data_IF_659187196131
#
_entry.id   IF_659187196131
#
_cell.length_a   1.000
_cell.length_b   1.000
_cell.length_c   1.000
_cell.angle_alpha   90.00
_cell.angle_beta   90.00
_cell.angle_gamma   90.00
#
_symmetry.space_group_name_H-M   'P 1'
#
loop_
_entity.id
_entity.type
_entity.pdbx_description
1 polymer ?
#
# COMPACT_ATOMS: atom_id res chain seq x y z
N UNK A 1 11.31 13.53 -39.80
CA UNK A 1 10.10 13.75 -38.96
C UNK A 1 10.31 12.28 -38.10
N UNK A 2 11.03 11.98 -36.89
CA UNK A 2 10.90 11.00 -35.89
C UNK A 2 10.01 11.36 -34.76
N UNK A 3 8.86 10.50 -35.07
CA UNK A 3 7.93 10.38 -34.18
C UNK A 3 8.17 9.86 -32.52
N UNK A 4 8.30 10.60 -31.50
CA UNK A 4 8.69 10.37 -30.28
C UNK A 4 7.18 9.39 -29.71
N UNK A 5 7.32 8.38 -29.41
CA UNK A 5 6.12 7.21 -29.30
C UNK A 5 6.89 7.31 -27.89
N UNK A 6 5.97 8.47 -27.02
CA UNK A 6 6.23 8.29 -25.81
C UNK A 6 5.70 6.99 -24.87
N UNK A 7 6.20 5.79 -24.84
CA UNK A 7 5.39 4.33 -24.07
C UNK A 7 5.00 5.13 -22.81
N UNK A 8 3.83 4.73 -22.39
CA UNK A 8 3.05 4.85 -21.87
C UNK A 8 2.99 3.93 -20.26
N UNK A 9 4.54 3.47 -20.15
CA UNK A 9 4.80 2.47 -19.25
C UNK A 9 5.07 3.16 -17.76
N UNK A 10 4.16 4.11 -17.55
CA UNK A 10 4.66 4.02 -15.84
C UNK A 10 3.36 3.44 -15.27
N UNK A 11 3.60 2.36 -14.62
CA UNK A 11 3.19 2.22 -13.31
C UNK A 11 2.95 2.53 -12.31
N UNK A 12 1.67 2.30 -11.28
CA UNK A 12 1.78 2.98 -10.09
C UNK A 12 2.98 3.06 -9.41
N UNK A 13 3.29 1.77 -9.04
CA UNK A 13 5.14 2.10 -8.61
C UNK A 13 6.57 2.74 -8.73
N UNK A 14 6.65 3.23 -10.49
CA UNK A 14 7.36 4.32 -10.67
C UNK A 14 6.93 5.35 -10.15
N UNK A 15 5.49 6.04 -9.93
CA UNK A 15 4.92 6.99 -9.33
C UNK A 15 5.14 7.24 -7.76
N UNK A 16 5.01 6.43 -7.38
CA UNK A 16 5.55 6.26 -6.01
C UNK A 16 7.34 6.34 -5.10
N UNK A 17 7.95 5.98 -6.24
CA UNK A 17 9.21 6.26 -6.38
C UNK A 17 9.44 7.46 -6.11
N UNK A 18 9.31 8.29 -7.47
CA UNK A 18 9.62 9.92 -7.26
C UNK A 18 8.53 10.75 -6.51
N UNK A 19 7.53 10.17 -5.99
CA UNK A 19 6.98 11.15 -5.09
C UNK A 19 7.93 10.96 -4.02
N UNK A 20 9.00 9.93 -3.69
CA UNK A 20 9.43 10.08 -2.39
C UNK A 20 11.09 10.61 -2.56
N UNK A 21 11.31 10.97 -3.71
CA UNK A 21 11.96 11.83 -3.94
C UNK A 21 12.18 13.42 -3.82
N UNK A 22 10.87 13.76 -4.65
CA UNK A 22 10.54 15.16 -4.75
C UNK A 22 10.31 15.81 -2.97
N UNK A 23 9.42 15.16 -2.54
CA UNK A 23 8.63 15.31 -1.16
C UNK A 23 10.13 15.87 -0.47
N UNK A 24 10.91 15.21 -0.12
CA UNK A 24 11.89 15.50 0.53
C UNK A 24 12.55 16.82 -0.10
N UNK A 25 12.49 17.09 -1.27
CA UNK A 25 13.48 18.25 -1.95
C UNK A 25 12.60 19.34 -1.59
N UNK A 26 11.52 19.17 -2.08
CA UNK A 26 10.08 20.36 -1.72
C UNK A 26 9.63 20.90 -0.31
N UNK A 27 10.02 19.67 0.70
CA UNK A 27 10.18 19.98 2.11
C UNK A 27 11.10 21.07 2.68
N UNK A 28 12.90 20.29 2.28
CA UNK A 28 13.72 21.11 2.44
C UNK A 28 13.78 22.66 2.01
N UNK A 29 13.08 23.02 0.25
CA UNK A 29 13.30 23.89 0.20
C UNK A 29 12.41 24.85 0.80
N UNK A 30 11.29 24.66 1.63
CA UNK A 30 10.07 25.37 2.31
C UNK A 30 11.17 25.55 3.61
N UNK A 31 11.67 24.76 3.97
CA UNK A 31 12.37 24.86 5.44
C UNK A 31 13.67 25.93 4.88
N UNK A 32 14.34 25.56 3.81
CA UNK A 32 15.60 26.86 3.41
C UNK A 32 15.09 27.94 3.66
N UNK A 33 14.04 28.48 2.89
CA UNK A 33 13.12 29.72 2.92
C UNK A 33 12.66 30.32 3.87
N UNK A 34 12.35 29.28 5.13
CA UNK A 34 12.21 29.67 6.51
C UNK A 34 13.32 30.22 7.34
N UNK A 35 13.86 29.57 6.85
CA UNK A 35 15.64 29.72 7.74
C UNK A 35 16.29 31.10 7.20
N UNK A 36 16.07 31.59 6.07
CA UNK A 36 16.84 32.68 5.31
C UNK A 36 15.44 33.28 5.80
N UNK A 37 14.36 33.94 6.48
CA UNK A 37 13.58 34.72 6.51
C UNK A 37 12.63 34.77 5.70
N UNK A 38 13.03 34.69 4.46
CA UNK A 38 12.07 34.59 3.48
C UNK A 38 10.57 33.73 3.44
N UNK A 39 10.16 33.40 4.28
CA UNK A 39 9.07 32.99 4.64
C UNK A 39 8.97 33.05 6.36
N UNK A 40 7.63 33.25 6.55
CA UNK A 40 7.34 32.87 8.67
C UNK A 40 7.98 31.73 8.84
N UNK A 41 8.32 31.38 9.83
CA UNK A 41 8.85 30.51 10.54
C UNK A 41 7.24 29.54 11.00
N UNK A 42 7.03 28.77 10.62
CA UNK A 42 5.70 27.83 10.35
C UNK A 42 6.00 26.26 10.45
N UNK A 43 4.83 25.32 11.22
CA UNK A 43 4.87 23.77 11.30
C UNK A 43 4.54 23.64 10.18
N UNK A 44 5.36 23.20 8.92
CA UNK A 44 4.77 22.45 7.61
C UNK A 44 3.51 21.27 7.74
N UNK A 45 2.72 21.86 7.34
CA UNK A 45 1.60 20.75 6.92
C UNK A 45 1.75 20.27 6.26
N UNK A 46 1.17 18.59 6.12
CA UNK A 46 1.15 17.68 5.15
C UNK A 46 0.92 17.82 3.76
N UNK A 47 1.40 17.82 2.89
CA UNK A 47 0.96 18.57 1.49
C UNK A 47 1.44 16.73 0.55
N UNK A 48 0.47 17.50 -0.65
CA UNK A 48 0.22 16.15 -2.12
C UNK A 48 1.10 16.37 -2.90
N UNK A 49 2.02 15.83 -3.92
CA UNK A 49 2.33 15.45 -4.89
C UNK A 49 1.54 14.36 -5.67
N UNK A 50 1.19 14.83 -6.53
CA UNK A 50 0.21 13.89 -7.66
C UNK A 50 0.32 14.73 -9.25
N UNK A 51 0.25 13.36 -9.93
CA UNK A 51 0.24 13.57 -11.44
C UNK A 51 -0.96 14.82 -11.57
N UNK A 52 -0.74 15.50 -12.55
CA UNK A 52 -2.02 16.45 -12.49
C UNK A 52 -3.16 15.83 -14.13
N UNK A 53 -4.04 16.16 -13.84
CA UNK A 53 -5.18 15.59 -14.63
C UNK A 53 -4.57 15.72 -16.25
N UNK A 54 -4.42 16.91 -16.39
CA UNK A 54 -4.19 16.88 -17.93
C UNK A 54 -2.25 16.92 -17.92
N UNK A 55 -1.45 16.27 -19.21
CA UNK A 55 -0.28 16.07 -19.59
C UNK A 55 0.31 17.66 -19.85
N UNK A 56 -0.39 18.07 -20.33
CA UNK A 56 0.48 19.99 -20.67
C UNK A 56 1.35 20.07 -19.30
N UNK A 57 0.09 19.90 -18.01
CA UNK A 57 1.01 20.49 -16.75
C UNK A 57 1.54 19.66 -16.41
N UNK A 58 2.69 19.10 -16.68
CA UNK A 58 3.96 18.22 -16.32
C UNK A 58 3.30 16.72 -15.86
N UNK A 59 4.89 16.34 -15.29
CA UNK A 59 4.54 14.30 -14.79
C UNK A 59 4.06 14.84 -12.96
N UNK A 60 4.63 15.91 -12.33
CA UNK A 60 3.73 15.95 -11.27
C UNK A 60 3.65 17.67 -10.55
N UNK A 61 2.35 17.28 -9.90
CA UNK A 61 1.97 18.63 -9.63
C UNK A 61 1.63 18.70 -7.67
N UNK A 62 2.25 19.81 -7.00
CA UNK A 62 2.37 19.85 -5.69
C UNK A 62 1.24 20.87 -4.90
N UNK A 63 0.40 21.12 -3.67
CA UNK A 63 -0.27 22.29 -3.76
C UNK A 63 0.34 22.77 -2.21
N UNK A 64 1.43 22.20 -2.03
CA UNK A 64 2.64 22.77 -0.67
C UNK A 64 2.44 24.09 -0.57
N UNK A 65 2.55 24.97 -1.47
CA UNK A 65 2.51 26.22 -1.30
C UNK A 65 1.44 27.07 -1.01
N UNK A 66 -0.01 26.26 -1.29
CA UNK A 66 -1.18 26.44 -0.79
C UNK A 66 -1.48 25.87 0.48
N UNK A 67 -1.31 24.61 0.85
CA UNK A 67 -1.69 24.33 2.36
C UNK A 67 -0.54 24.93 3.58
N UNK A 68 0.44 25.38 3.18
CA UNK A 68 1.42 26.28 3.96
C UNK A 68 0.90 27.79 3.87
N UNK A 69 -0.14 28.31 3.03
CA UNK A 69 -0.60 29.56 3.18
C UNK A 69 -0.76 30.33 4.61
N UNK A 70 -2.14 29.48 4.82
CA UNK A 70 -2.87 30.04 6.06
C UNK A 70 -1.66 30.03 7.26
N UNK A 71 -1.09 28.95 7.30
CA UNK A 71 0.07 29.19 8.80
C UNK A 71 1.11 30.25 8.24
N UNK A 72 2.01 30.64 7.51
CA UNK A 72 2.41 31.87 7.48
C UNK A 72 2.30 32.82 6.48
N UNK A 73 0.30 33.33 6.74
CA UNK A 73 -0.09 34.80 6.37
C UNK A 73 0.19 35.22 4.65
N UNK A 74 0.93 34.14 4.36
CA UNK A 74 1.38 34.48 2.68
C UNK A 74 0.55 34.76 1.20
N UNK A 75 0.52 34.83 0.26
CA UNK A 75 -0.62 34.36 -0.68
C UNK A 75 0.65 33.11 -1.18
N UNK A 76 -0.68 32.14 -1.73
CA UNK A 76 0.42 30.76 -2.06
C UNK A 76 1.04 31.33 -3.11
N UNK A 77 0.75 31.72 -4.08
CA UNK A 77 1.85 32.21 -5.15
C UNK A 77 2.90 32.92 -5.11
N UNK A 78 3.31 33.66 -3.95
CA UNK A 78 4.34 34.00 -3.24
C UNK A 78 5.91 33.17 -2.51
N UNK A 79 4.46 32.14 -1.98
CA UNK A 79 5.18 31.39 -1.45
C UNK A 79 5.89 29.92 -2.62
N UNK A 80 4.96 29.45 -3.61
CA UNK A 80 5.40 29.09 -4.81
C UNK A 80 6.35 29.22 -5.51
N UNK A 81 6.30 30.87 -5.55
CA UNK A 81 7.61 31.49 -6.07
C UNK A 81 8.72 31.00 -5.12
N UNK A 82 9.01 31.28 -3.85
CA UNK A 82 9.70 31.29 -3.15
C UNK A 82 10.46 29.56 -2.87
N UNK A 83 9.41 28.55 -2.83
CA UNK A 83 9.82 27.64 -3.18
C UNK A 83 10.53 27.01 -4.44
N UNK A 84 10.04 27.37 -5.70
CA UNK A 84 11.09 27.53 -6.78
C UNK A 84 12.40 27.68 -6.91
N UNK A 85 12.59 29.16 -6.52
CA UNK A 85 13.55 30.40 -6.78
C UNK A 85 14.83 29.10 -5.56
N UNK A 86 14.20 28.78 -4.78
CA UNK A 86 14.87 28.14 -3.81
C UNK A 86 15.51 26.56 -3.62
N UNK A 87 14.58 26.11 -4.64
CA UNK A 87 14.32 24.41 -5.25
C UNK A 87 16.13 23.99 -5.56
N UNK A 88 16.50 23.02 -4.87
CA UNK A 88 17.77 22.78 -5.04
C UNK A 88 17.35 21.08 -5.46
N UNK A 89 17.37 21.18 -6.43
CA UNK A 89 17.45 19.68 -7.59
C UNK A 89 19.07 19.58 -7.70
N UNK A 90 19.73 19.05 -7.14
CA UNK A 90 21.07 18.61 -6.86
C UNK A 90 21.54 17.30 -7.81
N UNK A 91 20.21 16.32 -7.70
CA UNK A 91 20.02 15.32 -8.78
C UNK A 91 19.73 15.80 -10.00
N UNK A 92 19.56 16.54 -10.54
CA UNK A 92 19.57 16.79 -12.08
C UNK A 92 18.53 16.53 -12.67
N UNK A 93 16.99 16.11 -11.58
CA UNK A 93 15.91 15.60 -12.17
C UNK A 93 14.77 15.96 -13.23
N UNK A 94 15.21 17.35 -12.39
CA UNK A 94 13.60 18.26 -13.01
C UNK A 94 14.46 18.97 -14.08
N UNK A 95 13.49 18.84 -15.39
CA UNK A 95 14.06 19.60 -16.70
C UNK A 95 13.13 21.09 -16.51
N UNK A 96 12.27 21.39 -15.98
CA UNK A 96 11.12 22.36 -15.80
C UNK A 96 10.46 22.39 -14.49
N UNK A 97 10.23 23.73 -13.83
CA UNK A 97 9.23 23.70 -13.08
C UNK A 97 8.38 25.31 -13.49
N UNK A 98 6.75 25.23 -13.32
CA UNK A 98 6.12 26.04 -13.03
C UNK A 98 4.94 26.19 -12.41
N UNK A 99 4.98 27.62 -12.52
CA UNK A 99 3.67 28.03 -10.96
C UNK A 99 1.97 28.02 -11.79
N UNK A 100 1.05 27.08 -11.30
CA UNK A 100 -0.20 27.50 -11.69
C UNK A 100 -0.87 27.81 -11.15
N UNK A 101 -2.22 28.42 -11.60
CA UNK A 101 -3.55 28.89 -11.22
C UNK A 101 -2.78 29.46 -9.72
N UNK A 102 -3.48 29.11 -8.62
CA UNK A 102 -2.99 29.78 -7.19
C UNK A 102 -2.17 29.70 -6.72
N UNK A 103 -1.15 28.48 -6.85
CA UNK A 103 -0.06 28.45 -6.24
C UNK A 103 0.03 27.09 -6.12
N UNK A 104 -0.21 26.37 -7.28
CA UNK A 104 0.31 24.98 -7.88
C UNK A 104 1.98 25.20 -8.16
N UNK A 105 2.44 24.04 -7.71
CA UNK A 105 4.41 23.95 -8.55
C UNK A 105 3.77 22.59 -9.38
N UNK A 106 4.16 22.83 -10.65
CA UNK A 106 4.07 21.84 -11.45
C UNK A 106 5.62 21.16 -11.52
N UNK A 107 6.18 20.16 -11.89
CA UNK A 107 7.36 19.33 -12.22
C UNK A 107 7.31 18.83 -13.50
N UNK A 108 8.07 19.17 -14.47
CA UNK A 108 8.44 18.54 -15.85
C UNK A 108 10.19 17.24 -15.31
N UNK A 109 9.74 16.42 -15.64
CA UNK A 109 10.93 15.53 -15.27
C UNK A 109 11.95 14.90 -16.95
N UNK A 110 13.24 15.45 -16.59
CA UNK A 110 13.92 14.77 -17.52
C UNK A 110 13.86 13.61 -17.95
N UNK A 111 13.63 13.48 -19.08
CA UNK A 111 13.61 12.12 -20.01
C UNK A 111 15.05 10.76 -19.32
N UNK A 112 15.87 11.18 -18.77
CA UNK A 112 17.05 10.55 -18.28
C UNK A 112 16.86 9.97 -17.00
N UNK A 113 15.45 10.82 -16.14
CA UNK A 113 15.23 10.36 -14.50
C UNK A 113 14.36 9.00 -15.04
N UNK A 114 13.89 9.07 -15.97
CA UNK A 114 12.75 7.63 -16.61
C UNK A 114 13.39 6.26 -16.77
N UNK A 115 14.67 6.73 -17.67
CA UNK A 115 15.57 5.47 -18.08
C UNK A 115 16.63 4.93 -16.40
N UNK A 116 16.89 6.21 -15.91
CA UNK A 116 17.51 5.52 -14.28
C UNK A 116 16.31 5.06 -13.57
N UNK A 117 15.37 5.07 -13.30
CA UNK A 117 14.43 4.42 -12.87
C UNK A 117 14.11 2.96 -13.51
N UNK A 118 14.49 2.72 -14.78
CA UNK A 118 14.12 1.56 -14.88
C UNK A 118 15.44 0.76 -14.67
N UNK A 119 16.33 1.41 -14.48
CA UNK A 119 17.49 0.69 -13.69
C UNK A 119 17.30 0.35 -12.50
N UNK A 120 16.81 1.10 -11.49
CA UNK A 120 16.50 0.48 -10.24
C UNK A 120 15.48 -0.48 -10.52
N UNK A 121 14.39 -0.55 -11.52
CA UNK A 121 13.57 -1.99 -11.43
C UNK A 121 14.41 -3.27 -11.83
N UNK A 122 15.90 -3.02 -12.54
CA UNK A 122 16.16 -4.19 -13.24
C UNK A 122 17.10 -4.53 -12.15
N UNK A 123 17.88 -3.92 -11.39
CA UNK A 123 18.62 -4.07 -10.12
C UNK A 123 17.83 -4.37 -9.04
N UNK A 124 16.68 -4.30 -9.06
CA UNK A 124 15.85 -4.64 -7.51
C UNK A 124 14.73 -6.07 -7.83
N UNK A 125 14.79 -6.02 -9.31
CA UNK A 125 13.82 -6.99 -9.60
C UNK A 125 12.70 -7.58 -8.59
N UNK A 126 12.75 -8.48 -7.90
CA UNK A 126 11.53 -9.37 -7.20
C UNK A 126 11.36 -8.04 -6.10
N UNK A 127 12.40 -7.04 -5.57
CA UNK A 127 12.47 -6.17 -4.69
C UNK A 127 11.96 -4.81 -4.71
N UNK A 128 11.62 -4.62 -6.26
CA UNK A 128 11.08 -3.72 -6.19
C UNK A 128 9.85 -3.31 -6.00
N UNK A 129 10.19 -1.64 -5.13
CA UNK A 129 8.88 -1.58 -4.39
C UNK A 129 8.59 -1.81 -3.13
N UNK A 130 9.80 -3.06 -2.52
CA UNK A 130 9.59 -3.22 -0.83
C UNK A 130 9.95 -1.82 -0.31
N UNK A 131 9.77 -1.77 0.55
CA UNK A 131 9.86 -0.65 1.83
C UNK A 131 10.08 -1.13 3.39
N UNK A 132 10.44 -0.22 4.12
CA UNK A 132 10.78 -0.51 5.67
C UNK A 132 9.55 0.68 6.45
N UNK A 133 8.55 0.51 6.21
CA UNK A 133 7.70 1.32 6.57
C UNK A 133 7.29 0.75 8.15
N UNK A 134 7.40 -0.52 8.22
CA UNK A 134 6.91 -1.96 9.25
C UNK A 134 7.96 -1.86 10.26
N UNK A 135 9.50 -0.91 9.83
CA UNK A 135 10.57 -0.98 10.72
C UNK A 135 10.16 -2.35 11.94
N UNK A 136 10.22 -3.32 11.12
CA UNK A 136 10.36 -5.03 11.82
C UNK A 136 9.37 -5.01 13.27
N UNK A 137 8.27 -4.12 13.02
CA UNK A 137 7.14 -4.64 13.89
C UNK A 137 6.55 -6.04 13.61
N UNK A 138 5.90 -7.00 14.61
CA UNK A 138 5.60 -8.43 14.32
C UNK A 138 4.55 -7.87 14.50
N UNK A 139 3.60 -8.34 13.14
CA UNK A 139 2.19 -8.46 13.41
C UNK A 139 1.70 -10.21 12.63
N UNK A 140 0.69 -10.33 13.35
CA UNK A 140 0.32 -12.28 12.90
C UNK A 140 -0.72 -12.15 12.30
N UNK A 141 -0.75 -13.07 11.55
CA UNK A 141 -1.63 -13.01 10.45
C UNK A 141 -2.19 -14.43 10.33
N UNK A 142 -3.69 -14.08 10.92
CA UNK A 142 -4.33 -15.45 11.07
C UNK A 142 -5.26 -15.77 9.90
N UNK A 143 -5.58 -16.69 9.11
CA UNK A 143 -6.02 -16.99 8.04
C UNK A 143 -6.44 -18.60 7.96
N UNK A 144 -7.36 -19.12 7.07
CA UNK A 144 -8.53 -19.95 6.82
C UNK A 144 -9.00 -20.29 8.34
N UNK A 145 -8.66 -21.16 9.18
CA UNK A 145 -8.73 -20.95 10.52
C UNK A 145 -10.13 -22.31 10.67
N UNK A 146 -10.37 -23.01 9.56
CA UNK A 146 -11.62 -23.71 9.51
C UNK A 146 -11.63 -24.86 10.25
N UNK A 147 -13.89 -24.79 10.97
CA UNK A 147 -13.51 -25.72 12.01
C UNK A 147 -13.70 -27.57 10.85
N UNK A 148 -13.53 -28.11 11.69
CA UNK A 148 -13.01 -29.48 11.20
C UNK A 148 -14.80 -30.06 10.86
N UNK A 149 -16.18 -29.45 10.66
CA UNK A 149 -17.29 -29.77 10.07
C UNK A 149 -17.45 -30.43 9.23
N UNK A 150 -16.52 -30.47 7.81
CA UNK A 150 -16.32 -30.74 6.77
C UNK A 150 -15.59 -30.82 5.52
N UNK A 151 -15.42 -30.97 4.58
CA UNK A 151 -14.12 -31.05 3.25
C UNK A 151 -14.53 -28.94 3.11
N UNK A 152 -13.14 -28.43 2.91
CA UNK A 152 -12.75 -27.21 2.66
C UNK A 152 -13.67 -26.85 1.03
N UNK A 153 -14.67 -25.74 0.90
CA UNK A 153 -14.65 -25.41 0.14
C UNK A 153 -14.04 -23.92 -0.76
N UNK A 154 -14.61 -23.31 -1.06
CA UNK A 154 -14.06 -22.21 -2.12
C UNK A 154 -13.93 -20.82 -1.34
N UNK A 155 -14.56 -21.13 -0.34
CA UNK A 155 -14.86 -19.66 0.95
C UNK A 155 -13.52 -19.73 1.07
N UNK A 156 -13.22 -21.24 2.36
CA UNK A 156 -11.83 -21.20 2.88
C UNK A 156 -10.83 -20.93 2.01
N UNK A 157 -10.95 -21.03 0.47
CA UNK A 157 -9.88 -20.85 -0.51
C UNK A 157 -9.33 -19.82 -0.80
N UNK A 158 -10.40 -19.13 -0.89
CA UNK A 158 -10.53 -17.27 -1.39
C UNK A 158 -10.07 -16.39 0.29
N UNK A 159 -10.17 -17.15 1.72
CA UNK A 159 -8.94 -16.90 2.80
C UNK A 159 -7.75 -16.95 2.96
N UNK A 160 -7.70 -18.12 2.22
CA UNK A 160 -6.71 -18.72 2.26
C UNK A 160 -5.22 -17.84 0.74
N UNK A 161 -5.81 -17.50 0.21
CA UNK A 161 -5.37 -16.06 -1.01
C UNK A 161 -5.28 -15.00 -0.47
N UNK A 162 -6.03 -14.34 0.55
CA UNK A 162 -6.53 -13.28 0.73
C UNK A 162 -5.59 -13.16 1.75
N UNK A 163 -5.45 -14.14 3.48
CA UNK A 163 -4.59 -14.21 4.44
C UNK A 163 -2.74 -13.91 3.74
N UNK A 164 -2.86 -14.91 2.78
CA UNK A 164 -1.41 -15.27 1.90
C UNK A 164 -1.02 -14.12 1.71
N UNK A 165 -1.56 -13.18 0.23
CA UNK A 165 -1.63 -11.96 0.36
C UNK A 165 -1.17 -10.66 0.90
N UNK A 166 -1.95 -10.44 2.01
CA UNK A 166 -1.68 -9.54 3.25
C UNK A 166 -0.42 -9.77 4.04
N UNK A 167 -0.20 -11.29 4.14
CA UNK A 167 0.96 -11.42 5.08
C UNK A 167 2.30 -11.40 3.78
N UNK A 168 2.34 -11.45 2.68
CA UNK A 168 3.43 -11.32 2.09
C UNK A 168 3.54 -9.41 2.01
N UNK A 169 2.48 -8.74 1.45
CA UNK A 169 2.58 -7.25 1.51
C UNK A 169 3.31 -6.60 2.68
N UNK A 170 2.64 -7.46 4.02
CA UNK A 170 3.44 -7.05 5.14
C UNK A 170 4.77 -6.86 5.34
N UNK A 171 5.50 -8.04 4.68
CA UNK A 171 6.45 -8.55 4.88
C UNK A 171 7.31 -7.44 3.99
N UNK A 172 6.60 -7.50 2.44
CA UNK A 172 7.59 -6.79 1.31
C UNK A 172 7.35 -5.35 1.73
N UNK A 173 6.62 -4.48 3.16
CA UNK A 173 6.64 -3.23 3.50
C UNK A 173 7.53 -3.69 5.19
N UNK A 174 8.49 -4.63 5.34
CA UNK A 174 9.56 -4.62 6.47
C UNK A 174 8.14 -4.63 7.76
N UNK A 175 7.90 -5.20 8.04
CA UNK A 175 7.36 -6.07 9.02
C UNK A 175 7.50 -7.25 9.16
N UNK A 176 8.21 -7.99 10.62
CA UNK A 176 8.20 -8.99 11.32
C UNK A 176 6.58 -9.78 10.96
N UNK A 177 6.43 -10.72 9.77
CA UNK A 177 5.21 -11.40 9.87
C UNK A 177 5.51 -12.93 9.94
N UNK A 178 4.65 -13.51 11.40
CA UNK A 178 4.02 -14.80 11.31
C UNK A 178 2.69 -14.81 10.64
N UNK A 179 2.64 -16.08 10.25
CA UNK A 179 1.59 -16.68 9.71
C UNK A 179 0.93 -18.00 11.03
N UNK A 180 -0.52 -17.95 10.90
CA UNK A 180 -0.92 -18.43 11.89
C UNK A 180 -2.34 -19.11 11.28
N UNK A 181 -2.26 -20.38 11.66
CA UNK A 181 -3.74 -21.58 11.53
C UNK A 181 -4.58 -21.75 12.62
N UNK A 182 -5.39 -21.43 13.32
CA UNK A 182 -6.07 -21.85 14.39
C UNK A 182 -6.66 -23.18 14.42
N UNK A 183 -6.39 -24.25 15.00
CA UNK A 183 -6.98 -25.68 14.80
C UNK A 183 -7.91 -25.85 15.97
N UNK A 184 -8.99 -25.94 15.47
CA UNK A 184 -10.59 -26.18 16.55
C UNK A 184 -10.83 -27.87 16.82
N UNK A 185 -9.74 -27.80 17.43
CA UNK A 185 -9.87 -30.04 17.91
C UNK A 185 -10.44 -30.24 19.06
N UNK A 186 -11.31 -29.34 19.58
CA UNK A 186 -12.13 -29.06 20.84
C UNK A 186 -13.53 -28.81 20.42
N UNK A 187 -14.43 -29.57 21.28
CA UNK A 187 -15.46 -29.05 21.69
C UNK A 187 -16.93 -29.99 20.44
N UNK A 188 -17.91 -29.23 20.87
CA UNK A 188 -19.33 -30.46 19.93
C UNK A 188 -18.84 -30.69 18.83
N UNK A 189 -18.37 -29.98 17.80
CA UNK A 189 -17.84 -30.20 16.32
C UNK A 189 -16.88 -31.01 15.96
N UNK A 190 -16.24 -31.35 17.36
CA UNK A 190 -14.80 -32.19 17.40
C UNK A 190 -16.04 -33.71 17.13
N UNK A 191 -16.80 -33.48 18.54
CA UNK A 191 -17.56 -34.75 18.86
C UNK A 191 -18.57 -35.63 17.45
N UNK A 192 -19.39 -34.23 17.55
CA UNK A 192 -19.67 -34.37 15.92
C UNK A 192 -19.13 -35.44 14.98
N UNK A 193 -18.03 -34.80 14.35
CA UNK A 193 -17.28 -35.24 13.44
C UNK A 193 -16.27 -36.72 13.61
N UNK A 194 -16.33 -36.87 15.12
CA UNK A 194 -15.93 -38.33 15.64
C UNK A 194 -16.92 -39.45 15.84
N UNK A 195 -18.53 -38.87 15.85
CA UNK A 195 -19.52 -39.82 16.10
C UNK A 195 -19.45 -40.68 14.66
N UNK A 196 -19.54 -40.46 13.69
CA UNK A 196 -19.85 -40.94 12.15
C UNK A 196 -17.94 -42.44 12.04
N UNK A 197 -17.23 -41.74 12.31
CA UNK A 197 -15.83 -42.10 12.48
C UNK A 197 -16.13 -43.64 13.48
N UNK A 198 -16.34 -43.57 14.61
CA UNK A 198 -17.05 -44.39 15.54
C UNK A 198 -17.77 -45.25 15.46
N UNK A 199 -19.01 -44.80 14.38
CA UNK A 199 -20.16 -45.78 14.30
C UNK A 199 -19.41 -46.88 13.14
N UNK A 200 -18.35 -46.56 12.27
CA UNK A 200 -18.09 -46.77 11.11
C UNK A 200 -17.00 -48.36 11.71
N UNK A 201 -16.32 -47.89 12.25
CA UNK A 201 -15.46 -48.96 13.05
C UNK A 201 -16.23 -49.51 13.66
N UNK A 202 -17.27 -48.90 14.43
CA UNK A 202 -18.14 -50.30 15.52
C UNK A 202 -18.72 -51.48 14.24
N UNK A 203 -19.56 -51.21 12.96
CA UNK A 203 -19.87 -52.23 12.06
C UNK A 203 -18.89 -53.00 11.46
N UNK A 204 -17.67 -52.35 11.57
CA UNK A 204 -16.35 -53.66 10.96
C UNK A 204 -16.64 -54.36 12.01
N UNK A 205 -16.41 -54.36 13.51
CA UNK A 205 -16.26 -54.99 14.29
C UNK A 205 -17.51 -56.38 14.61
N UNK A 206 -18.82 -55.99 14.26
CA UNK A 206 -20.08 -57.01 14.02
C UNK A 206 -20.20 -56.76 15.09
N UNK A 207 -20.04 -55.63 16.33
CA UNK A 207 -20.76 -55.47 17.68
C UNK A 207 -22.48 -54.08 17.09
N UNK A 208 -23.40 -54.64 17.24
CA UNK A 208 -25.05 -53.61 16.73
C UNK A 208 -24.88 -53.07 17.77
N UNK A 209 -24.29 -51.29 17.63
CA UNK A 209 -24.32 -50.26 18.16
C UNK A 209 -25.81 -49.61 18.18
N UNK A 210 -26.21 -49.21 18.62
CA UNK A 210 -27.53 -48.06 18.20
C UNK A 210 -27.04 -47.03 17.97
N UNK A 211 -27.38 -46.33 17.01
CA UNK A 211 -27.13 -44.72 17.16
C UNK A 211 -27.85 -43.74 17.39
N UNK A 212 -27.27 -42.95 18.29
CA UNK A 212 -27.80 -42.05 19.22
C UNK A 212 -29.23 -40.83 18.20
N UNK A 213 -30.24 -41.11 17.85
CA UNK A 213 -31.28 -40.23 17.03
C UNK A 213 -31.09 -38.96 18.10
N UNK A 214 -30.20 -38.41 17.28
CA UNK A 214 -30.54 -36.97 17.48
C UNK A 214 -29.05 -36.14 16.91
N UNK A 215 -29.14 -36.14 15.81
CA UNK A 215 -28.81 -34.99 14.99
C UNK A 215 -29.88 -34.07 14.55
N UNK A 216 -29.90 -32.97 15.20
CA UNK A 216 -30.54 -31.68 15.26
C UNK A 216 -30.47 -30.73 13.90
N UNK A 217 -31.03 -30.92 12.80
CA UNK A 217 -31.27 -30.36 11.60
C UNK A 217 -31.43 -28.87 12.40
N UNK A 218 -30.33 -28.58 12.36
CA UNK A 218 -30.27 -27.00 12.48
C UNK A 218 -30.84 -26.00 10.80
N UNK A 219 -32.58 -25.83 10.85
CA UNK A 219 -32.50 -25.01 9.99
C UNK A 219 -32.56 -23.62 10.46
N UNK A 220 -31.76 -23.15 9.51
CA UNK A 220 -30.96 -21.61 9.63
C UNK A 220 -32.27 -20.84 8.60
N UNK A 221 -33.19 -20.32 9.59
CA UNK A 221 -34.20 -19.37 8.82
C UNK A 221 -33.58 -18.30 8.19
N UNK A 222 -34.11 -17.97 6.89
CA UNK A 222 -34.15 -16.95 6.31
C UNK A 222 -34.60 -15.95 7.09
N UNK A 223 -34.23 -14.98 7.34
CA UNK A 223 -34.48 -13.05 7.39
C UNK A 223 -33.36 -12.44 6.76
#
# INVERSE_FOLDING_TARGET
>A
MKRNAKIGLFTKSSRILMKKRLYPLIEQSLVACMEKGLLPEAPLPPFDIEPPREKAHGDYATNAAMVLASAVRRKPRDIARALVDHLDDAGGWIEKVEIAGPGFVNFFMKGETWAALLRDVDELRDRYGFSDLGRGRRVQVEFVSANPTGPLHIGHGRGAVVGDVIANLLTATGHAVSREYYINDAGNQMNTLAGPFFSGIGNFSGSGSTTPRNATRDRTSRT
#
